data_IF_325303535413
#
_entry.id   IF_325303535413
#
_cell.length_a   1.000
_cell.length_b   1.000
_cell.length_c   1.000
_cell.angle_alpha   90.00
_cell.angle_beta   90.00
_cell.angle_gamma   90.00
#
_symmetry.space_group_name_H-M   'P 1'
#
loop_
_entity.id
_entity.type
_entity.pdbx_description
1 polymer ?
#
# COMPACT_ATOMS: atom_id res chain seq x y z
N UNK A 1 -18.58 -10.64 8.53
CA UNK A 1 -17.07 -10.00 8.52
C UNK A 1 -16.83 -10.89 6.98
N UNK A 2 -15.90 -10.05 6.24
CA UNK A 2 -15.31 -10.43 4.83
C UNK A 2 -14.37 -11.60 5.72
N UNK A 3 -14.13 -12.75 4.74
CA UNK A 3 -13.79 -13.56 4.32
C UNK A 3 -12.04 -13.11 4.57
N UNK A 4 -10.92 -13.05 5.65
CA UNK A 4 -9.73 -13.02 5.49
C UNK A 4 -9.01 -13.25 4.43
N UNK A 5 -9.09 -14.91 4.48
CA UNK A 5 -7.80 -15.49 3.00
C UNK A 5 -8.95 -14.58 1.55
N UNK A 6 -9.96 -14.19 1.15
CA UNK A 6 -10.68 -13.81 -0.12
C UNK A 6 -10.10 -12.21 0.21
N UNK A 7 -9.88 -11.56 1.19
CA UNK A 7 -9.66 -9.81 1.59
C UNK A 7 -7.98 -9.73 1.27
N UNK A 8 -7.35 -10.44 1.65
CA UNK A 8 -5.61 -10.90 1.26
C UNK A 8 -5.15 -11.17 0.26
N UNK A 9 -6.07 -12.29 -0.41
CA UNK A 9 -5.63 -12.69 -1.64
C UNK A 9 -6.03 -11.69 -2.68
N UNK A 10 -7.22 -10.97 -2.21
CA UNK A 10 -7.71 -9.54 -3.35
C UNK A 10 -6.51 -8.18 -3.20
N UNK A 11 -6.20 -8.18 -1.59
CA UNK A 11 -5.05 -7.32 -1.31
C UNK A 11 -3.77 -7.36 -2.41
N UNK A 12 -2.95 -8.64 -2.79
CA UNK A 12 -2.13 -9.02 -2.27
C UNK A 12 -2.18 -9.18 -4.43
N UNK A 13 -3.01 -9.48 -5.11
CA UNK A 13 -3.59 -9.63 -6.75
C UNK A 13 -3.65 -8.53 -6.83
N UNK A 14 -3.83 -7.29 -6.48
CA UNK A 14 -4.10 -5.87 -6.80
C UNK A 14 -2.68 -4.89 -6.71
N UNK A 15 -2.38 -4.84 -5.56
CA UNK A 15 -1.49 -3.75 -4.69
C UNK A 15 -0.50 -3.56 -5.82
N UNK A 16 -0.15 -4.74 -6.30
CA UNK A 16 1.20 -4.32 -7.73
C UNK A 16 1.07 -3.24 -8.81
N UNK A 17 -0.42 -3.79 -9.43
CA UNK A 17 -0.88 -2.79 -10.34
C UNK A 17 -0.97 -0.96 -10.11
N UNK A 18 -1.41 -1.24 -8.89
CA UNK A 18 -1.72 0.18 -8.13
C UNK A 18 -0.59 0.89 -7.86
N UNK A 19 0.32 0.49 -7.33
CA UNK A 19 2.07 1.20 -6.89
C UNK A 19 2.60 1.22 -8.15
N UNK A 20 2.88 0.18 -9.27
CA UNK A 20 3.06 0.72 -10.82
C UNK A 20 2.08 1.72 -10.99
N UNK A 21 0.49 1.85 -11.48
CA UNK A 21 0.30 2.85 -11.75
C UNK A 21 0.55 4.02 -10.89
N UNK A 22 0.54 4.47 -9.93
CA UNK A 22 0.88 5.57 -8.73
C UNK A 22 2.43 6.14 -9.21
N UNK A 23 3.20 4.95 -9.49
CA UNK A 23 4.95 5.76 -9.82
C UNK A 23 5.06 6.09 -10.77
N UNK A 24 4.18 5.54 -12.31
CA UNK A 24 4.21 5.86 -13.60
C UNK A 24 3.41 6.95 -13.09
N UNK A 25 2.42 7.45 -12.76
CA UNK A 25 1.71 8.81 -12.25
C UNK A 25 2.79 9.93 -12.18
N UNK A 26 3.57 9.93 -10.52
CA UNK A 26 4.84 10.24 -10.15
C UNK A 26 5.56 10.49 -11.22
N UNK A 27 6.41 9.57 -12.18
CA UNK A 27 7.37 9.75 -12.99
C UNK A 27 7.00 11.03 -14.03
N UNK A 28 5.51 10.76 -14.54
CA UNK A 28 4.84 11.75 -15.33
C UNK A 28 4.57 13.05 -14.91
N UNK A 29 5.00 13.78 -14.00
CA UNK A 29 4.66 15.00 -12.89
C UNK A 29 2.99 14.79 -13.19
N UNK A 30 1.61 13.83 -12.95
CA UNK A 30 0.51 13.85 -12.54
C UNK A 30 0.56 13.69 -11.29
N UNK A 31 0.75 14.51 -10.42
CA UNK A 31 0.88 14.38 -9.08
C UNK A 31 -0.47 15.00 -8.33
N UNK A 32 -1.63 15.05 -8.92
CA UNK A 32 -2.67 15.08 -8.33
C UNK A 32 -3.42 13.56 -8.67
N UNK A 33 -3.52 13.27 -9.59
CA UNK A 33 -3.50 11.46 -9.81
C UNK A 33 -2.85 10.82 -8.59
N UNK A 34 -1.54 10.91 -8.56
CA UNK A 34 -0.10 10.17 -7.63
C UNK A 34 -0.99 10.44 -6.25
N UNK A 35 -1.59 11.50 -5.54
CA UNK A 35 -2.07 11.67 -4.55
C UNK A 35 -3.09 11.15 -4.21
N UNK A 36 -4.37 11.18 -5.55
CA UNK A 36 -5.64 9.93 -5.79
C UNK A 36 -5.44 8.94 -5.37
N UNK A 37 -4.04 8.21 -6.12
CA UNK A 37 -3.58 7.10 -6.20
C UNK A 37 -3.23 6.24 -4.83
N UNK A 38 -2.25 6.85 -3.88
CA UNK A 38 -1.95 7.17 -2.43
C UNK A 38 -2.79 6.74 -1.46
N UNK A 39 -3.70 8.12 -1.84
CA UNK A 39 -5.07 7.58 -0.78
C UNK A 39 -6.32 6.34 -1.12
N UNK A 40 -5.97 5.92 -2.54
CA UNK A 40 -6.80 4.84 -2.76
C UNK A 40 -6.39 3.32 -2.36
N UNK A 41 -4.78 3.46 -2.13
CA UNK A 41 -4.20 2.55 -1.62
C UNK A 41 -4.44 2.31 0.04
N UNK A 42 -3.98 3.88 0.68
CA UNK A 42 -4.75 3.68 1.97
C UNK A 42 -5.91 2.93 2.18
N UNK A 43 -7.12 3.53 1.49
CA UNK A 43 -8.41 3.12 2.04
C UNK A 43 -8.67 1.99 1.35
N UNK A 44 -7.94 1.24 0.47
CA UNK A 44 -8.29 -0.41 -0.11
C UNK A 44 -8.15 -1.03 0.21
N UNK A 45 -6.76 -1.09 1.12
CA UNK A 45 -5.51 -2.06 1.38
C UNK A 45 -5.25 -1.86 2.52
N UNK A 46 -4.45 -0.68 2.85
CA UNK A 46 -3.89 -0.82 4.16
C UNK A 46 -4.65 -0.92 5.51
N UNK A 47 -5.75 0.22 5.48
CA UNK A 47 -6.63 -0.39 6.39
C UNK A 47 -7.67 -1.33 6.88
N UNK A 48 -7.78 -1.88 5.25
CA UNK A 48 -8.25 -3.31 5.27
C UNK A 48 -7.54 -4.28 6.09
N UNK A 49 -6.08 -4.34 5.56
CA UNK A 49 -5.14 -4.97 6.22
C UNK A 49 -5.24 -4.80 8.06
N UNK A 50 -5.01 -3.59 8.10
CA UNK A 50 -4.94 -3.55 9.91
C UNK A 50 -6.11 -4.18 10.49
N UNK A 51 -7.24 -3.48 9.79
CA UNK A 51 -8.50 -4.39 10.14
C UNK A 51 -8.49 -6.00 10.50
N UNK A 52 -7.93 -6.50 9.41
CA UNK A 52 -7.83 -8.32 9.21
C UNK A 52 -6.88 -8.13 10.60
N UNK A 53 -6.05 -7.86 10.49
CA UNK A 53 -4.45 -8.22 11.50
C UNK A 53 -5.08 -8.15 12.71
N UNK A 54 -6.18 -7.09 12.99
CA UNK A 54 -6.18 -7.09 14.86
C UNK A 54 -8.00 -7.49 15.04
N UNK A 55 -8.39 -8.61 13.74
CA UNK A 55 -9.23 -9.20 14.18
C UNK A 55 -10.91 -7.79 14.48
N UNK A 56 -10.79 -6.92 14.07
CA UNK A 56 -11.88 -5.79 14.00
C UNK A 56 -12.58 -5.75 12.89
N UNK A 57 -13.89 -4.84 12.95
CA UNK A 57 -14.49 -4.67 12.08
C UNK A 57 -14.19 -3.48 10.88
N UNK A 58 -14.13 -3.33 9.27
CA UNK A 58 -13.16 -2.91 8.73
C UNK A 58 -14.17 -1.38 8.47
N UNK A 59 -13.33 -0.53 8.55
CA UNK A 59 -14.49 1.06 9.10
C UNK A 59 -13.38 2.01 7.45
N UNK A 60 -12.40 1.64 7.25
CA UNK A 60 -11.62 2.47 6.18
C UNK A 60 -10.95 3.26 7.37
N UNK A 61 -10.81 4.54 6.82
CA UNK A 61 -10.39 5.43 7.89
C UNK A 61 -10.89 6.05 8.63
N UNK A 62 -12.32 5.75 8.97
CA UNK A 62 -13.01 6.36 9.98
C UNK A 62 -12.67 6.00 11.32
N UNK A 63 -12.33 6.95 12.23
CA UNK A 63 -11.57 6.56 13.58
C UNK A 63 -10.36 5.74 13.66
N UNK A 64 -9.46 5.95 12.49
CA UNK A 64 -8.74 5.74 11.88
C UNK A 64 -7.60 5.82 13.60
N UNK A 65 -7.44 7.27 13.85
CA UNK A 65 -6.78 7.66 14.60
C UNK A 65 -6.70 6.96 16.10
N UNK A 66 -7.92 6.51 16.45
CA UNK A 66 -8.09 5.58 17.53
C UNK A 66 -7.63 3.94 17.11
N UNK A 67 -7.39 3.42 15.90
CA UNK A 67 -7.33 2.34 15.58
C UNK A 67 -6.17 2.13 14.94
N UNK A 68 -4.98 3.09 14.71
CA UNK A 68 -3.76 2.85 14.62
C UNK A 68 -2.83 2.48 14.85
N UNK A 69 -2.88 2.33 16.47
CA UNK A 69 -1.84 1.74 17.12
C UNK A 69 -0.14 2.15 16.99
N UNK A 70 0.36 0.63 17.21
CA UNK A 70 1.89 0.97 16.63
C UNK A 70 2.30 1.46 15.35
N UNK A 71 1.37 1.59 14.22
CA UNK A 71 1.25 1.76 12.97
C UNK A 71 0.84 3.21 12.59
N UNK A 72 0.79 3.86 13.82
CA UNK A 72 0.21 5.85 13.62
C UNK A 72 2.07 6.22 12.71
N UNK A 73 2.64 5.38 12.67
CA UNK A 73 4.15 6.77 12.16
C UNK A 73 4.26 5.88 10.97
N UNK A 74 3.51 4.62 10.66
CA UNK A 74 3.95 4.11 9.47
C UNK A 74 2.68 4.64 8.95
N UNK A 75 1.69 5.00 9.01
CA UNK A 75 0.60 5.85 7.94
C UNK A 75 0.86 7.33 8.09
N UNK A 76 1.52 7.66 9.07
CA UNK A 76 1.72 9.50 8.83
C UNK A 76 2.80 9.45 7.72
N UNK A 77 3.65 8.20 7.64
CA UNK A 77 4.93 8.18 5.80
C UNK A 77 4.50 8.41 4.99
N UNK A 78 3.12 7.59 5.03
CA UNK A 78 1.94 7.55 3.52
C UNK A 78 1.57 9.05 3.14
N UNK A 79 1.70 9.98 3.87
CA UNK A 79 1.29 11.01 3.67
C UNK A 79 2.93 12.38 2.71
N UNK A 80 2.47 12.92 2.17
CA UNK A 80 3.52 13.49 1.04
C UNK A 80 3.03 15.04 0.77
N UNK A 81 3.78 15.56 0.84
CA UNK A 81 3.61 16.72 0.11
C UNK A 81 3.78 17.13 -1.57
N UNK A 82 2.64 18.00 -2.31
CA UNK A 82 2.77 17.72 -3.48
C UNK A 82 3.88 18.26 -4.37
N UNK A 83 5.22 16.90 -4.53
CA UNK A 83 6.04 17.02 -5.75
C UNK A 83 6.71 15.73 -5.49
N UNK A 84 7.67 15.25 -6.95
CA UNK A 84 7.48 14.54 -6.63
C UNK A 84 8.42 13.29 -5.92
N UNK A 85 9.17 13.78 -5.16
CA UNK A 85 10.21 13.28 -4.19
C UNK A 85 9.19 12.18 -3.15
N UNK A 86 8.63 13.15 -2.54
CA UNK A 86 8.02 13.27 -1.69
C UNK A 86 6.94 12.43 -1.58
N UNK A 87 5.87 12.21 -3.25
CA UNK A 87 5.16 11.00 -3.45
C UNK A 87 5.78 10.23 -3.88
N UNK A 88 7.09 9.77 -4.00
CA UNK A 88 7.34 8.57 -4.23
C UNK A 88 7.74 7.62 -2.92
N UNK A 89 8.38 9.17 -2.13
CA UNK A 89 8.40 8.54 -0.72
C UNK A 89 7.52 7.41 0.02
N UNK A 90 6.39 8.42 0.15
CA UNK A 90 5.43 8.25 0.34
C UNK A 90 4.65 6.45 -0.24
N UNK A 91 5.44 6.80 -1.70
CA UNK A 91 4.49 5.47 -2.06
C UNK A 91 5.25 4.29 -1.55
N UNK A 92 6.92 4.42 -1.57
CA UNK A 92 7.19 3.65 -0.73
C UNK A 92 7.11 3.08 0.78
N UNK A 93 6.41 4.18 1.27
CA UNK A 93 6.21 3.92 2.70
C UNK A 93 5.20 2.76 2.81
N UNK A 94 4.18 2.88 1.74
CA UNK A 94 2.90 2.41 1.66
C UNK A 94 3.06 0.85 1.26
N UNK A 95 4.31 1.24 0.53
CA UNK A 95 4.28 -0.58 0.06
C UNK A 95 5.70 -1.25 1.33
N UNK A 96 5.85 -0.50 1.41
CA UNK A 96 6.28 -1.20 2.96
C UNK A 96 5.75 -1.31 4.20
N UNK A 97 4.23 -0.36 4.77
CA UNK A 97 3.56 -0.85 5.76
C UNK A 97 2.78 -2.31 4.90
N UNK A 98 2.43 -2.18 3.68
CA UNK A 98 1.94 -3.00 3.23
C UNK A 98 2.53 -4.65 3.93
N UNK A 99 3.74 -4.45 3.40
CA UNK A 99 4.45 -5.57 3.27
C UNK A 99 4.28 -6.14 5.08
N UNK A 100 4.36 -5.25 5.93
CA UNK A 100 4.62 -5.65 7.28
C UNK A 100 3.10 -6.10 7.56
N UNK A 101 1.89 -5.90 6.67
CA UNK A 101 0.69 -5.77 7.49
C UNK A 101 0.28 -7.28 6.97
N UNK A 102 0.95 -7.95 5.34
CA UNK A 102 0.36 -8.19 4.56
C UNK A 102 1.10 -10.10 4.58
N UNK A 103 2.22 -10.11 5.11
CA UNK A 103 3.49 -11.03 4.90
C UNK A 103 2.94 -12.09 5.82
N UNK A 104 2.67 -11.49 7.54
CA UNK A 104 2.08 -12.32 8.30
C UNK A 104 0.54 -12.84 7.76
N UNK A 105 -0.21 -12.31 7.37
CA UNK A 105 -1.64 -12.83 6.82
C UNK A 105 -1.45 -13.71 5.77
N UNK A 106 -0.93 -13.41 4.99
CA UNK A 106 -0.31 -14.25 3.50
C UNK A 106 0.37 -15.69 4.37
N UNK A 107 0.89 -15.63 5.35
CA UNK A 107 1.34 -17.03 5.39
C UNK A 107 0.60 -18.07 6.43
N UNK A 108 -0.09 -16.62 7.01
CA UNK A 108 -1.14 -17.20 8.42
C UNK A 108 -2.39 -18.19 7.27
N UNK A 109 -2.74 -17.71 6.02
CA UNK A 109 -3.80 -17.80 5.18
C UNK A 109 -3.03 -19.00 3.82
N UNK A 110 -1.76 -19.42 4.11
CA UNK A 110 -1.45 -20.35 2.72
C UNK A 110 -1.71 -19.50 1.17
N UNK A 111 -1.78 -18.14 1.29
CA UNK A 111 -1.97 -17.40 0.37
C UNK A 111 -0.40 -17.19 -0.47
N UNK A 112 0.43 -17.37 -1.25
CA UNK A 112 1.21 -17.21 -2.29
C UNK A 112 1.58 -15.74 -2.63
N UNK A 113 2.93 -15.45 -2.26
CA UNK A 113 2.74 -13.89 -2.89
C UNK A 113 2.69 -13.82 -4.28
N UNK A 114 2.49 -12.92 -4.91
CA UNK A 114 3.40 -12.79 -6.21
C UNK A 114 4.44 -12.17 -6.42
N UNK A 115 5.40 -12.90 -6.57
CA UNK A 115 6.72 -12.64 -6.97
C UNK A 115 7.32 -11.72 -7.57
N UNK A 116 6.71 -12.30 -9.21
CA UNK A 116 7.19 -11.96 -10.25
C UNK A 116 6.95 -10.34 -10.07
N UNK A 117 5.74 -10.04 -9.79
CA UNK A 117 5.22 -8.65 -9.76
C UNK A 117 5.61 -7.63 -8.84
N UNK A 118 6.05 -8.15 -7.50
CA UNK A 118 6.87 -7.21 -6.58
C UNK A 118 7.65 -7.27 -6.61
N UNK A 119 8.48 -8.32 -7.05
CA UNK A 119 10.28 -7.70 -7.65
C UNK A 119 9.96 -6.74 -8.73
N UNK A 120 9.23 -7.19 -9.55
CA UNK A 120 9.12 -5.89 -10.51
C UNK A 120 8.96 -4.59 -10.48
N UNK A 121 8.12 -4.07 -9.58
CA UNK A 121 7.49 -3.37 -8.65
C UNK A 121 8.67 -2.95 -7.55
N UNK A 122 9.65 -3.46 -6.89
CA UNK A 122 10.42 -2.76 -5.77
C UNK A 122 11.71 -2.69 -6.68
N UNK A 123 12.25 -3.63 -7.53
CA UNK A 123 13.17 -3.01 -8.56
C UNK A 123 12.80 -1.50 -8.91
N UNK A 124 11.50 -1.06 -9.27
CA UNK A 124 11.24 0.12 -10.05
C UNK A 124 11.14 1.42 -9.19
N UNK A 125 10.67 1.21 -7.70
CA UNK A 125 10.53 1.68 -6.72
C UNK A 125 12.20 2.11 -6.39
N UNK A 126 12.81 1.05 -6.03
CA UNK A 126 14.48 1.60 -5.71
C UNK A 126 15.34 2.20 -6.57
N UNK A 127 14.36 1.91 -8.48
CA UNK A 127 15.48 3.20 -9.24
C UNK A 127 14.89 4.58 -8.86
N UNK A 128 13.95 4.90 -8.26
CA UNK A 128 12.83 5.90 -8.22
C UNK A 128 12.66 6.85 -9.23
N UNK A 129 13.14 7.96 -9.53
CA UNK A 129 12.96 8.75 -10.42
C UNK A 129 13.49 8.92 -11.35
N UNK A 130 14.56 7.77 -11.27
CA UNK A 130 15.22 7.14 -12.72
C UNK A 130 14.99 6.54 -13.36
N UNK A 131 13.91 6.00 -12.67
CA UNK A 131 13.20 4.47 -13.84
C UNK A 131 12.30 5.32 -14.86
N UNK A 132 12.23 4.32 -16.00
CA UNK A 132 12.55 4.37 -17.20
C UNK A 132 11.37 2.93 -17.61
N UNK A 133 9.95 2.98 -17.57
CA UNK A 133 9.30 2.13 -17.75
C UNK A 133 8.83 1.41 -19.37
#
# INVERSE_FOLDING_TARGET
MADPVSEVTYAESRIWTWVWYVQTKILRGELWEAVSGLNSVRDVVLFRLLAIARAQRYRGARYAEESLGEHRTDFARTLATIDQESLLSALRAEVDLYLRLADPLLALHGVEPQRAARDAVLSALDAGLAWRP
#
